data_IF_595782039665
#
_entry.id   IF_595782039665
#
_cell.length_a   1.000
_cell.length_b   1.000
_cell.length_c   1.000
_cell.angle_alpha   90.00
_cell.angle_beta   90.00
_cell.angle_gamma   90.00
#
_symmetry.space_group_name_H-M   'P 1'
#
loop_
_entity.id
_entity.type
_entity.pdbx_description
1 polymer ?
#
# COMPACT_ATOMS: atom_id res chain seq x y z
N UNK A 1 -26.77 -39.41 9.59
CA UNK A 1 -27.46 -38.21 8.59
C UNK A 1 -27.02 -36.70 9.33
N UNK A 2 -27.09 -36.81 10.67
CA UNK A 2 -26.92 -35.46 11.59
C UNK A 2 -25.65 -34.69 11.49
N UNK A 3 -24.72 -35.68 11.78
CA UNK A 3 -23.36 -35.20 11.44
C UNK A 3 -22.68 -34.50 9.72
N UNK A 4 -23.45 -34.94 8.94
CA UNK A 4 -23.18 -34.29 7.68
C UNK A 4 -23.82 -32.89 7.22
N UNK A 5 -25.21 -32.92 8.22
CA UNK A 5 -25.34 -31.20 8.57
C UNK A 5 -24.98 -30.71 9.09
N UNK A 6 -24.26 -30.63 10.13
CA UNK A 6 -23.09 -29.98 10.96
C UNK A 6 -22.05 -29.90 10.52
N UNK A 7 -21.29 -30.49 10.02
CA UNK A 7 -20.24 -30.44 8.87
C UNK A 7 -21.03 -29.04 7.57
N UNK A 8 -21.81 -29.71 7.06
CA UNK A 8 -22.12 -28.65 5.72
C UNK A 8 -22.85 -27.50 6.22
N UNK A 9 -23.43 -27.66 7.79
CA UNK A 9 -23.75 -25.57 7.90
C UNK A 9 -22.49 -25.28 8.27
N UNK A 10 -21.39 -25.93 8.84
CA UNK A 10 -20.49 -25.03 9.56
C UNK A 10 -19.34 -24.78 8.07
N UNK A 11 -19.36 -25.62 7.57
CA UNK A 11 -18.93 -25.29 5.99
C UNK A 11 -19.04 -24.33 5.47
N UNK A 12 -20.54 -24.31 5.33
CA UNK A 12 -21.64 -22.96 4.68
C UNK A 12 -21.21 -21.62 5.92
N UNK A 13 -21.38 -21.54 6.93
CA UNK A 13 -21.08 -20.77 8.30
C UNK A 13 -20.08 -20.33 7.91
N UNK A 14 -18.83 -21.12 7.58
CA UNK A 14 -17.34 -20.58 7.15
C UNK A 14 -17.64 -19.81 5.97
N UNK A 15 -17.51 -20.35 4.37
CA UNK A 15 -17.42 -20.49 3.56
C UNK A 15 -18.30 -18.83 3.21
N UNK A 16 -19.65 -18.61 3.87
CA UNK A 16 -20.43 -17.30 4.06
C UNK A 16 -19.79 -15.88 4.30
N UNK A 17 -19.04 -16.27 5.43
CA UNK A 17 -18.22 -14.79 6.15
C UNK A 17 -16.92 -14.77 5.15
N UNK A 18 -16.58 -15.49 4.44
CA UNK A 18 -15.16 -15.58 3.65
C UNK A 18 -15.29 -14.61 2.33
N UNK A 19 -16.50 -14.03 1.07
CA UNK A 19 -16.92 -14.09 0.45
C UNK A 19 -16.54 -12.28 0.75
N UNK A 20 -17.41 -11.90 1.86
CA UNK A 20 -17.22 -10.39 2.33
C UNK A 20 -15.93 -9.99 2.72
N UNK A 21 -15.60 -10.89 3.93
CA UNK A 21 -14.29 -11.06 4.38
C UNK A 21 -12.87 -10.94 3.89
N UNK A 22 -12.89 -11.45 3.04
CA UNK A 22 -11.81 -11.47 2.24
C UNK A 22 -11.42 -10.76 1.08
N UNK A 23 -13.01 -10.48 0.83
CA UNK A 23 -12.60 -9.06 -0.32
C UNK A 23 -12.44 -7.76 0.25
N UNK A 24 -13.31 -7.54 1.58
CA UNK A 24 -12.94 -6.76 2.42
C UNK A 24 -11.72 -6.53 2.93
N UNK A 25 -10.68 -7.43 3.29
CA UNK A 25 -9.43 -7.40 3.46
C UNK A 25 -8.48 -7.13 2.37
N UNK A 26 -8.53 -7.02 1.33
CA UNK A 26 -8.02 -6.85 0.18
C UNK A 26 -8.64 -5.55 -0.23
N UNK A 27 -9.10 -4.62 0.10
CA UNK A 27 -9.79 -3.55 -0.46
C UNK A 27 -9.09 -2.32 1.11
N UNK A 28 -8.68 -3.18 2.53
CA UNK A 28 -8.85 -2.11 3.21
C UNK A 28 -7.25 -2.34 3.38
N UNK A 29 -6.47 -3.51 3.20
CA UNK A 29 -4.98 -3.91 2.89
C UNK A 29 -4.92 -2.38 2.22
N UNK A 30 -5.57 -2.40 0.78
CA UNK A 30 -4.80 -1.38 -0.42
C UNK A 30 -4.81 -0.21 0.44
N UNK A 31 -5.67 0.22 1.29
CA UNK A 31 -6.00 1.49 2.13
C UNK A 31 -4.99 1.44 2.97
N UNK A 32 -4.71 0.79 4.04
CA UNK A 32 -4.25 0.92 5.15
C UNK A 32 -2.90 1.15 4.68
N UNK A 33 -2.28 0.08 3.31
CA UNK A 33 -0.59 0.44 2.31
C UNK A 33 -0.48 1.34 2.20
N UNK A 34 -1.40 2.31 1.96
CA UNK A 34 -1.52 4.23 1.30
C UNK A 34 -1.44 4.74 2.68
N UNK A 35 -1.29 4.29 3.85
CA UNK A 35 -1.86 4.89 4.95
C UNK A 35 -0.30 5.00 5.80
N UNK A 36 0.69 4.09 5.62
CA UNK A 36 1.91 3.70 6.91
C UNK A 36 2.79 3.44 5.28
N UNK A 37 3.94 4.54 5.84
CA UNK A 37 5.15 4.31 4.55
C UNK A 37 5.24 2.75 5.14
N UNK A 38 5.47 2.02 5.62
CA UNK A 38 6.07 1.27 6.62
C UNK A 38 5.31 -0.27 5.76
N UNK A 39 4.04 0.03 5.69
CA UNK A 39 2.93 -0.90 5.38
C UNK A 39 3.36 -1.77 4.31
N UNK A 40 3.95 -1.24 2.98
CA UNK A 40 4.17 -2.21 1.80
C UNK A 40 5.31 -1.96 1.45
N UNK A 41 6.49 -2.52 0.76
CA UNK A 41 7.87 -2.74 0.15
C UNK A 41 7.83 -1.42 -0.94
N UNK A 42 6.52 -1.41 -1.95
CA UNK A 42 7.28 -1.13 -3.25
C UNK A 42 6.95 1.12 -2.85
N UNK A 43 6.14 0.71 -1.39
CA UNK A 43 5.86 2.81 -1.18
C UNK A 43 7.50 3.04 -0.40
N UNK A 44 8.28 2.13 -0.05
CA UNK A 44 10.02 3.21 0.11
C UNK A 44 10.47 2.75 -1.49
N UNK A 45 10.38 2.10 -1.95
CA UNK A 45 10.54 1.90 -3.41
C UNK A 45 10.16 2.99 -4.13
N UNK A 46 9.00 3.52 -4.22
CA UNK A 46 8.76 4.83 -5.07
C UNK A 46 9.20 5.89 -4.29
N UNK A 47 9.65 6.06 -2.67
CA UNK A 47 10.49 7.40 -2.15
C UNK A 47 12.38 7.03 -2.91
N UNK A 48 12.84 6.07 -2.89
CA UNK A 48 14.19 5.75 -3.58
C UNK A 48 14.23 6.21 -4.92
N UNK A 49 13.24 5.72 -5.69
CA UNK A 49 12.97 6.00 -7.10
C UNK A 49 12.57 7.33 -7.51
N UNK A 50 12.14 8.23 -6.39
CA UNK A 50 11.81 9.63 -6.76
C UNK A 50 13.11 10.52 -6.05
N UNK A 51 14.37 9.96 -5.36
CA UNK A 51 15.40 10.63 -5.17
C UNK A 51 16.29 10.18 -6.08
N UNK A 52 16.24 9.22 -6.70
CA UNK A 52 17.16 8.94 -7.87
C UNK A 52 16.99 9.64 -9.36
N UNK A 53 15.80 10.42 -9.21
CA UNK A 53 15.21 11.29 -10.42
C UNK A 53 15.46 12.88 -10.10
N UNK A 54 15.82 13.26 -8.30
CA UNK A 54 16.24 14.27 -7.84
C UNK A 54 14.93 15.29 -7.13
N UNK A 55 13.75 14.22 -6.87
CA UNK A 55 13.11 14.77 -5.87
C UNK A 55 13.35 14.05 -4.62
N UNK A 56 13.62 14.70 -3.79
CA UNK A 56 13.80 14.56 -2.05
C UNK A 56 12.77 14.54 -1.71
N UNK A 57 12.37 13.82 -1.04
CA UNK A 57 10.87 13.79 0.25
C UNK A 57 11.16 14.02 1.42
N UNK A 58 11.58 15.61 2.22
CA UNK A 58 11.78 15.62 3.23
C UNK A 58 11.17 14.55 4.75
N UNK A 59 11.70 14.09 5.56
CA UNK A 59 11.10 13.25 6.97
C UNK A 59 10.33 12.54 6.30
N UNK A 60 10.93 11.58 5.49
CA UNK A 60 10.03 10.51 4.75
C UNK A 60 8.46 10.07 5.12
N UNK A 61 8.87 9.38 6.44
CA UNK A 61 7.89 8.96 6.96
C UNK A 61 6.86 10.26 7.62
N UNK A 62 7.34 10.90 8.47
CA UNK A 62 6.50 11.91 8.38
C UNK A 62 5.54 12.35 7.18
N UNK A 63 6.29 13.04 6.18
CA UNK A 63 5.76 13.53 5.25
C UNK A 63 4.56 12.44 4.06
N UNK A 64 4.56 11.45 4.56
CA UNK A 64 4.31 10.32 3.74
C UNK A 64 2.36 9.95 4.60
N UNK A 65 2.86 10.09 6.00
CA UNK A 65 1.91 10.00 7.05
C UNK A 65 1.16 11.37 6.96
N UNK A 66 1.57 12.57 6.65
CA UNK A 66 1.11 13.91 6.67
C UNK A 66 0.08 13.87 5.37
N UNK A 67 0.54 13.04 4.48
CA UNK A 67 -0.23 13.48 3.17
C UNK A 67 -1.58 12.07 3.29
N UNK A 68 -1.13 10.84 3.57
CA UNK A 68 -1.79 10.00 3.55
C UNK A 68 -3.34 10.07 4.61
N UNK A 69 -3.05 10.72 5.49
CA UNK A 69 -3.55 10.28 6.66
C UNK A 69 -4.95 10.60 6.65
N UNK A 70 -5.55 11.49 5.91
CA UNK A 70 -6.94 12.24 5.47
C UNK A 70 -7.94 11.27 4.72
N UNK A 71 -7.34 11.63 3.37
CA UNK A 71 -7.63 10.77 2.05
C UNK A 71 -7.60 9.23 2.57
N UNK A 72 -6.46 8.58 3.23
CA UNK A 72 -6.80 7.40 3.30
C UNK A 72 -7.89 6.69 4.55
N UNK A 73 -7.68 7.51 5.42
CA UNK A 73 -8.71 7.45 6.67
C UNK A 73 -10.53 7.28 5.71
N UNK A 74 -10.05 8.11 5.23
CA UNK A 74 -11.86 8.03 4.23
C UNK A 74 -12.09 6.71 3.64
N UNK A 75 -10.90 6.42 2.92
CA UNK A 75 -11.03 5.43 2.14
C UNK A 75 -10.88 4.52 2.77
N UNK A 76 -10.23 3.94 3.54
CA UNK A 76 -10.21 3.06 4.95
C UNK A 76 -11.51 3.16 5.17
N UNK A 77 -12.12 3.56 6.22
CA UNK A 77 -13.85 3.81 6.93
C UNK A 77 -14.72 3.86 5.63
N UNK A 78 -14.58 3.77 4.51
CA UNK A 78 -15.93 3.70 3.34
C UNK A 78 -15.72 2.38 2.49
N UNK A 79 -14.47 1.85 2.72
CA UNK A 79 -14.47 0.72 2.25
C UNK A 79 -15.23 -0.73 2.47
N UNK A 80 -15.32 -0.93 3.48
CA UNK A 80 -15.83 -1.22 4.32
C UNK A 80 -17.80 -1.36 4.25
N UNK A 81 -18.25 -0.09 3.97
CA UNK A 81 -19.61 0.20 3.91
C UNK A 81 -19.67 -0.16 2.45
N UNK A 82 -18.90 0.29 1.55
CA UNK A 82 -19.22 0.06 0.42
C UNK A 82 -19.35 -1.25 0.03
N UNK A 83 -18.38 -2.21 0.25
CA UNK A 83 -18.12 -3.98 0.59
C UNK A 83 -19.61 -4.09 0.82
N UNK A 84 -20.14 -4.04 2.10
CA UNK A 84 -21.34 -4.17 2.84
C UNK A 84 -22.77 -4.07 2.00
N UNK A 85 -22.31 -2.86 1.11
CA UNK A 85 -23.85 -2.46 0.53
C UNK A 85 -23.83 -3.32 -0.99
N UNK A 86 -22.32 -3.65 -1.34
CA UNK A 86 -23.02 -4.22 -2.69
C UNK A 86 -22.91 -6.07 -2.65
N UNK A 87 -22.30 -6.22 -1.44
CA UNK A 87 -21.94 -8.21 -0.99
C UNK A 87 -22.19 -8.30 0.72
N UNK A 88 -23.73 -7.43 0.63
CA UNK A 88 -23.86 -8.22 2.11
C UNK A 88 -23.43 -9.45 2.56
N UNK A 89 -22.73 -9.77 4.08
CA UNK A 89 -22.48 -11.14 4.69
C UNK A 89 -24.36 -11.53 4.80
N UNK A 90 -24.17 -12.84 4.46
CA UNK A 90 -24.98 -14.19 4.59
C UNK A 90 -25.55 -13.87 6.32
N UNK A 91 -24.27 -13.79 6.99
CA UNK A 91 -24.20 -14.54 8.33
C UNK A 91 -24.33 -13.02 8.75
N UNK A 92 -24.93 -12.22 9.48
CA UNK A 92 -24.53 -11.17 9.85
C UNK A 92 -24.62 -11.04 11.39
N UNK A 93 -25.36 -12.42 12.03
CA UNK A 93 -24.54 -12.73 13.94
C UNK A 93 -24.23 -13.74 13.72
N UNK A 94 -23.31 -13.81 14.48
CA UNK A 94 -22.47 -15.20 14.80
C UNK A 94 -22.41 -15.02 16.76
N UNK A 95 -23.01 -15.64 17.29
CA UNK A 95 -23.79 -15.66 18.81
C UNK A 95 -22.53 -16.48 19.27
N UNK A 96 -22.19 -17.05 18.84
CA UNK A 96 -20.83 -17.92 19.44
C UNK A 96 -19.53 -17.81 19.35
N UNK A 97 -19.60 -16.23 18.52
CA UNK A 97 -18.10 -15.63 18.23
C UNK A 97 -17.52 -15.00 19.43
N UNK A 98 -18.16 -14.53 20.30
CA UNK A 98 -17.69 -13.74 21.47
C UNK A 98 -16.91 -15.08 22.58
N UNK A 99 -18.19 -15.86 22.44
CA UNK A 99 -17.68 -17.27 23.65
C UNK A 99 -16.41 -17.86 23.19
N UNK A 100 -16.52 -17.90 22.03
CA UNK A 100 -15.10 -18.96 21.33
C UNK A 100 -14.11 -18.02 21.58
N UNK A 101 -14.10 -16.60 20.95
CA UNK A 101 -13.33 -15.72 21.18
C UNK A 101 -12.65 -15.78 22.32
N UNK A 102 -13.49 -15.90 23.66
CA UNK A 102 -12.97 -15.84 24.83
C UNK A 102 -11.98 -17.42 25.33
N UNK A 103 -12.81 -18.21 24.76
CA UNK A 103 -12.09 -19.76 25.17
C UNK A 103 -10.72 -19.47 24.80
N UNK A 104 -10.72 -18.68 23.04
CA UNK A 104 -9.05 -18.92 22.24
C UNK A 104 -8.16 -17.72 23.18
N UNK A 105 -8.76 -16.90 23.73
CA UNK A 105 -7.97 -15.85 24.64
C UNK A 105 -7.37 -16.48 25.75
N UNK A 106 -8.52 -17.32 26.49
CA UNK A 106 -8.44 -18.55 27.89
C UNK A 106 -6.86 -19.50 27.48
N UNK A 107 -6.86 -19.98 26.56
CA UNK A 107 -6.16 -20.66 25.92
C UNK A 107 -4.81 -20.46 25.47
N UNK A 108 -4.69 -18.99 24.81
CA UNK A 108 -3.16 -18.34 24.54
C UNK A 108 -2.51 -17.70 25.92
N UNK A 109 -3.44 -17.72 26.83
CA UNK A 109 -2.91 -17.35 28.59
C UNK A 109 -2.51 -16.00 28.32
N UNK A 110 -1.88 -15.40 29.19
CA UNK A 110 -1.42 -14.26 29.34
C UNK A 110 0.08 -13.57 28.41
N UNK A 111 -0.30 -12.48 27.79
CA UNK A 111 0.94 -12.21 26.92
C UNK A 111 2.16 -12.63 27.62
N UNK A 112 3.27 -13.01 26.88
CA UNK A 112 4.58 -13.62 26.80
C UNK A 112 5.86 -12.82 26.73
N UNK A 113 6.91 -12.57 27.61
CA UNK A 113 7.73 -11.32 27.96
C UNK A 113 8.28 -10.89 26.43
N UNK A 114 8.25 -11.90 25.52
CA UNK A 114 8.51 -11.68 24.31
C UNK A 114 7.97 -10.80 23.20
N UNK A 115 6.17 -11.31 23.63
CA UNK A 115 5.36 -10.26 22.82
C UNK A 115 5.12 -8.94 23.39
N UNK A 116 5.55 -8.69 25.26
CA UNK A 116 5.36 -7.23 25.48
C UNK A 116 6.60 -6.68 24.68
N UNK A 117 8.13 -7.56 24.61
CA UNK A 117 9.47 -6.70 24.43
C UNK A 117 9.01 -6.51 22.68
N UNK A 118 8.24 -7.13 21.76
CA UNK A 118 8.29 -6.76 20.62
C UNK A 118 7.13 -5.91 20.24
N UNK A 119 5.84 -5.38 21.17
CA UNK A 119 5.06 -4.67 20.97
C UNK A 119 6.16 -2.89 21.61
N UNK A 120 7.01 -3.20 22.63
CA UNK A 120 7.74 -1.83 22.94
C UNK A 120 9.06 -1.67 21.76
N UNK A 121 9.53 -2.33 21.35
CA UNK A 121 10.74 -2.33 20.18
C UNK A 121 10.04 -1.73 19.24
N UNK A 122 8.98 -2.44 18.81
CA UNK A 122 8.03 -1.28 17.95
C UNK A 122 7.47 0.21 17.81
N UNK A 123 7.01 0.49 19.19
CA UNK A 123 6.73 1.49 19.48
C UNK A 123 8.13 2.75 19.65
N UNK A 124 9.31 2.00 19.75
CA UNK A 124 10.28 2.61 20.24
C UNK A 124 10.74 3.36 18.14
N UNK A 125 10.49 1.88 17.53
CA UNK A 125 11.05 2.44 16.12
C UNK A 125 10.50 3.29 15.64
N UNK A 126 8.56 3.04 15.69
CA UNK A 126 8.25 4.23 14.85
C UNK A 126 8.74 5.67 16.00
N UNK A 127 8.86 5.59 17.16
CA UNK A 127 8.85 6.58 17.70
C UNK A 127 10.21 7.72 17.03
N UNK A 128 11.53 6.35 16.95
CA UNK A 128 12.61 7.56 16.08
C UNK A 128 12.36 8.01 14.47
N UNK A 129 11.17 6.75 14.01
CA UNK A 129 10.71 7.51 12.62
C UNK A 129 10.29 8.68 12.77
N UNK A 130 9.66 9.00 13.66
CA UNK A 130 8.49 10.22 14.02
C UNK A 130 10.09 11.53 14.45
N UNK A 131 10.32 10.93 15.42
CA UNK A 131 11.31 11.90 15.60
C UNK A 131 12.82 12.38 14.63
N UNK A 132 12.83 11.10 13.68
CA UNK A 132 14.33 11.22 13.17
C UNK A 132 14.81 11.83 12.45
N UNK A 133 14.38 13.32 11.84
CA UNK A 133 14.84 14.42 11.31
C UNK A 133 15.54 15.24 12.18
N UNK A 134 14.63 15.21 14.08
CA UNK A 134 15.10 16.37 14.70
C UNK A 134 16.63 15.55 15.24
N UNK A 135 16.30 14.68 15.55
CA UNK A 135 17.50 13.58 15.92
C UNK A 135 18.58 13.59 15.34
N UNK A 136 18.31 13.47 13.95
CA UNK A 136 19.22 13.02 12.78
C UNK A 136 19.13 11.71 12.45
N UNK A 137 18.64 11.32 12.63
CA UNK A 137 18.28 9.52 12.84
C UNK A 137 17.68 9.52 11.42
N UNK A 138 18.17 8.70 10.60
CA UNK A 138 17.67 8.39 9.27
C UNK A 138 16.86 7.28 9.63
N UNK A 139 15.54 7.18 8.58
CA UNK A 139 14.70 6.32 8.46
C UNK A 139 15.32 4.28 8.79
N UNK A 140 16.45 4.42 7.41
CA UNK A 140 16.61 3.21 7.55
C UNK A 140 17.65 2.77 8.76
N UNK A 141 18.77 3.67 9.51
CA UNK A 141 19.00 3.38 10.82
C UNK A 141 18.01 3.45 12.20
N UNK A 142 16.86 3.85 12.09
CA UNK A 142 16.05 3.34 13.13
C UNK A 142 15.20 2.12 12.70
N UNK A 143 15.34 1.18 11.83
CA UNK A 143 14.76 -0.48 10.96
C UNK A 143 15.95 -1.20 11.94
N UNK A 144 17.29 -0.83 11.50
CA UNK A 144 18.08 -1.20 11.35
C UNK A 144 18.38 -1.77 13.26
N UNK A 145 17.96 -0.44 13.99
CA UNK A 145 18.09 -0.66 15.56
C UNK A 145 17.06 -1.28 15.88
N UNK A 146 15.83 -1.25 15.69
CA UNK A 146 14.56 -1.98 15.76
C UNK A 146 14.87 -3.97 15.95
N UNK A 147 15.69 -3.63 14.40
CA UNK A 147 15.74 -5.31 13.98
C UNK A 147 16.99 -5.89 15.32
N UNK A 148 17.90 -5.03 15.00
CA UNK A 148 19.20 -5.22 16.39
C UNK A 148 18.68 -5.45 17.41
N UNK A 149 17.89 -4.50 17.96
CA UNK A 149 17.04 -4.89 19.69
C UNK A 149 16.31 -6.35 19.65
N UNK A 150 15.43 -6.56 18.40
CA UNK A 150 14.98 -8.13 18.26
C UNK A 150 16.06 -9.19 18.90
N UNK A 151 16.94 -9.24 18.10
CA UNK A 151 18.05 -10.11 17.39
C UNK A 151 18.42 -10.27 19.58
N UNK A 152 19.14 -9.26 19.58
CA UNK A 152 19.95 -9.01 20.99
C UNK A 152 19.14 -9.54 22.22
N UNK A 153 17.77 -9.20 22.29
CA UNK A 153 16.69 -9.64 23.27
C UNK A 153 16.49 -11.00 22.91
N UNK A 154 16.50 -11.45 21.78
CA UNK A 154 15.79 -13.44 21.54
C UNK A 154 14.35 -13.52 21.24
N UNK A 155 13.96 -11.92 20.71
CA UNK A 155 12.46 -11.97 20.37
C UNK A 155 12.42 -12.91 18.94
N UNK A 156 13.66 -12.38 18.10
CA UNK A 156 14.09 -13.10 16.76
C UNK A 156 15.42 -13.48 16.75
N UNK A 157 15.65 -14.59 16.14
CA UNK A 157 16.75 -15.31 15.76
C UNK A 157 17.36 -14.99 14.61
N UNK A 158 18.58 -15.67 14.07
CA UNK A 158 19.35 -15.28 13.26
C UNK A 158 18.18 -15.89 11.74
N UNK A 159 18.10 -17.26 12.06
CA UNK A 159 17.52 -18.09 10.99
C UNK A 159 16.08 -17.55 10.62
N UNK A 160 15.28 -17.24 11.60
CA UNK A 160 14.27 -16.06 11.44
C UNK A 160 14.43 -15.45 10.65
N UNK A 161 15.53 -14.33 10.35
CA UNK A 161 15.80 -13.56 9.40
C UNK A 161 16.57 -13.96 8.25
N UNK A 162 17.20 -14.83 8.02
CA UNK A 162 17.36 -15.96 6.97
C UNK A 162 16.87 -16.43 6.03
N UNK A 163 15.45 -17.08 6.85
CA UNK A 163 14.67 -17.91 6.16
C UNK A 163 13.23 -16.23 5.74
N UNK A 164 13.41 -15.69 5.68
CA UNK A 164 12.59 -14.66 5.57
C UNK A 164 12.65 -14.07 4.28
N UNK A 165 12.39 -15.17 3.50
CA UNK A 165 12.73 -14.48 1.79
C UNK A 165 12.14 -14.11 1.00
N UNK A 166 10.52 -13.13 1.72
CA UNK A 166 10.19 -12.30 1.10
C UNK A 166 10.96 -10.59 1.39
N UNK A 167 11.77 -10.59 2.46
CA UNK A 167 12.19 -9.31 2.47
C UNK A 167 13.90 -9.60 1.55
N UNK A 168 14.35 -10.94 1.22
CA UNK A 168 15.59 -11.00 0.74
C UNK A 168 15.35 -10.77 -0.75
N UNK A 169 14.37 -11.06 -1.33
CA UNK A 169 13.68 -10.94 -2.53
C UNK A 169 13.21 -9.58 -3.14
N UNK A 170 12.78 -8.53 -2.13
CA UNK A 170 12.66 -7.22 -1.99
C UNK A 170 13.74 -6.74 -2.20
N UNK A 171 14.65 -6.95 -1.22
CA UNK A 171 16.12 -5.93 -1.34
C UNK A 171 16.46 -6.63 -3.13
N UNK A 172 16.89 -7.85 -3.28
CA UNK A 172 17.58 -8.10 -4.50
C UNK A 172 16.16 -6.87 -5.84
N UNK A 173 15.47 -7.40 -5.97
CA UNK A 173 14.56 -6.26 -6.81
C UNK A 173 15.18 -4.79 -6.63
N UNK A 174 14.85 -4.45 -5.37
CA UNK A 174 15.19 -3.34 -5.36
C UNK A 174 15.81 -2.58 -6.19
N UNK A 175 17.33 -3.67 -5.07
CA UNK A 175 18.37 -3.22 -5.92
C UNK A 175 18.87 -2.39 -7.51
N UNK A 176 18.31 -3.69 -8.32
CA UNK A 176 18.30 -4.12 -9.63
C UNK A 176 17.89 -3.23 -9.77
N UNK A 177 16.50 -3.09 -9.59
CA UNK A 177 15.56 -1.83 -10.27
C UNK A 177 15.81 -0.91 -10.22
N UNK A 178 16.70 0.03 -8.46
CA UNK A 178 16.95 0.92 -8.52
C UNK A 178 18.04 1.77 -9.59
N UNK A 179 18.99 0.63 -9.73
CA UNK A 179 20.14 0.57 -10.54
C UNK A 179 19.76 0.82 -11.77
N UNK A 180 18.61 -0.14 -12.71
CA UNK A 180 18.79 0.57 -14.08
C UNK A 180 17.81 1.29 -14.49
N UNK A 181 16.77 2.19 -13.63
CA UNK A 181 16.43 3.10 -13.49
C UNK A 181 16.83 4.63 -13.64
N UNK A 182 18.09 4.34 -12.64
CA UNK A 182 19.42 5.43 -12.85
C UNK A 182 19.84 5.33 -14.05
N UNK A 183 20.54 4.17 -14.45
CA UNK A 183 20.42 4.10 -16.20
C UNK A 183 20.25 4.68 -16.89
N UNK A 184 18.79 4.09 -17.28
CA UNK A 184 17.76 4.91 -18.15
C UNK A 184 17.65 6.16 -17.63
N UNK A 185 17.89 7.27 -17.18
CA UNK A 185 17.85 7.94 -16.90
C UNK A 185 19.26 8.67 -17.30
N UNK A 186 19.95 8.08 -16.65
CA UNK A 186 21.41 8.96 -17.32
C UNK A 186 21.84 8.60 -18.74
N UNK A 187 21.18 7.22 -19.46
CA UNK A 187 21.33 7.36 -20.98
C UNK A 187 20.22 7.86 -21.42
N UNK A 188 19.15 8.87 -20.97
CA UNK A 188 18.58 9.57 -21.66
C UNK A 188 17.03 9.53 -22.50
N UNK A 189 16.95 8.22 -22.06
CA UNK A 189 15.69 7.80 -22.38
C UNK A 189 14.70 8.34 -21.55
N UNK A 190 14.82 8.34 -19.91
CA UNK A 190 13.42 8.65 -19.30
C UNK A 190 12.98 10.00 -19.33
N UNK A 191 14.71 11.07 -19.76
CA UNK A 191 14.21 12.50 -20.17
C UNK A 191 13.68 12.69 -21.69
N UNK A 192 13.98 11.58 -22.17
CA UNK A 192 13.30 12.04 -24.17
C UNK A 192 11.66 11.90 -24.09
N UNK A 193 10.74 10.56 -23.23
CA UNK A 193 10.07 9.88 -22.67
C UNK A 193 9.30 11.20 -22.18
N UNK A 194 10.04 11.67 -20.95
CA UNK A 194 8.94 12.86 -20.36
C UNK A 194 9.11 14.40 -20.97
N UNK A 195 9.85 14.52 -21.71
CA UNK A 195 9.93 15.94 -22.74
C UNK A 195 8.99 15.42 -23.57
N UNK A 196 8.90 14.50 -24.56
CA UNK A 196 7.91 13.89 -25.14
C UNK A 196 6.35 14.09 -25.12
N UNK A 197 6.11 13.47 -24.11
CA UNK A 197 4.74 14.03 -22.99
C UNK A 197 4.40 15.20 -22.62
N UNK A 198 5.28 15.43 -22.25
CA UNK A 198 5.50 16.86 -20.95
C UNK A 198 4.68 17.95 -22.63
N UNK A 199 5.43 18.23 -23.67
CA UNK A 199 5.84 19.16 -25.03
C UNK A 199 4.05 18.28 -25.53
N UNK A 200 3.62 17.37 -25.48
CA UNK A 200 2.20 17.07 -25.83
C UNK A 200 1.53 17.31 -24.67
N UNK A 201 1.34 17.47 -23.39
CA UNK A 201 0.67 18.41 -22.51
C UNK A 201 0.65 20.19 -23.16
N UNK A 202 1.82 20.65 -22.49
CA UNK A 202 1.77 22.17 -22.65
C UNK A 202 1.63 22.66 -24.16
N UNK A 203 1.71 21.97 -25.07
CA UNK A 203 1.18 22.54 -26.80
C UNK A 203 -0.43 22.85 -26.50
N UNK A 204 -1.14 21.76 -25.96
CA UNK A 204 -2.11 21.98 -25.60
C UNK A 204 -3.16 23.08 -24.76
N UNK A 205 -1.77 23.55 -23.99
CA UNK A 205 -2.08 24.54 -22.82
C UNK A 205 -2.71 23.92 -21.73
N UNK A 206 -2.53 22.59 -21.07
CA UNK A 206 -3.15 22.19 -19.71
C UNK A 206 -2.36 22.48 -19.17
N UNK A 207 -3.09 22.90 -17.76
CA UNK A 207 -2.48 23.61 -16.56
C UNK A 207 -1.71 21.91 -15.68
N UNK A 208 -1.17 23.21 -14.90
CA UNK A 208 -0.22 21.87 -13.93
C UNK A 208 -1.47 20.94 -13.47
N UNK A 209 -2.78 21.05 -12.70
CA UNK A 209 -3.44 19.95 -12.18
C UNK A 209 -3.92 19.34 -13.12
N UNK A 210 -4.18 20.13 -14.08
CA UNK A 210 -4.88 18.98 -15.64
C UNK A 210 -4.29 18.05 -15.53
N UNK A 211 -2.75 18.22 -16.20
CA UNK A 211 -1.79 17.32 -15.99
C UNK A 211 -1.57 16.30 -15.16
N UNK A 212 -1.19 16.90 -14.29
CA UNK A 212 -1.12 16.00 -13.01
C UNK A 212 -2.35 15.18 -12.96
N UNK A 213 -3.93 15.02 -13.00
CA UNK A 213 -4.59 14.61 -12.99
C UNK A 213 -4.75 13.03 -13.90
N UNK A 214 -4.43 13.88 -15.47
CA UNK A 214 -4.33 12.96 -16.66
C UNK A 214 -3.20 12.00 -16.34
N UNK A 215 -2.26 12.26 -15.83
CA UNK A 215 -0.85 11.85 -15.21
C UNK A 215 -1.36 10.93 -13.93
N UNK A 216 -1.67 11.18 -13.29
CA UNK A 216 -1.69 10.08 -12.14
C UNK A 216 -3.28 8.83 -12.49
N UNK A 217 -4.37 9.46 -12.89
CA UNK A 217 -5.36 8.55 -13.57
C UNK A 217 -4.59 7.05 -14.81
N UNK A 218 -3.73 7.68 -15.58
CA UNK A 218 -2.90 7.18 -17.04
C UNK A 218 -2.24 5.97 -15.98
N UNK A 219 -1.42 6.64 -14.87
CA UNK A 219 -0.58 5.68 -14.56
C UNK A 219 -1.27 4.50 -13.63
N UNK A 220 -2.51 4.88 -13.24
CA UNK A 220 -3.74 4.14 -12.05
C UNK A 220 -4.20 3.16 -12.77
N UNK A 221 -4.67 3.63 -14.46
CA UNK A 221 -5.23 2.61 -15.17
C UNK A 221 -4.24 1.28 -15.95
N UNK A 222 -3.18 1.73 -16.00
CA UNK A 222 -2.24 1.05 -16.77
C UNK A 222 -2.12 -0.16 -15.78
N UNK A 223 -2.48 -0.12 -14.64
CA UNK A 223 -1.94 -1.08 -13.70
C UNK A 223 -2.86 -2.60 -13.94
N UNK A 224 -3.66 -2.50 -14.77
CA UNK A 224 -4.69 -3.83 -15.35
C UNK A 224 -3.57 -4.34 -16.09
N UNK A 225 -2.75 -3.86 -16.69
CA UNK A 225 -1.37 -4.49 -17.33
C UNK A 225 -0.49 -5.00 -16.79
N UNK A 226 -0.70 -4.92 -15.22
CA UNK A 226 0.35 -5.63 -14.30
C UNK A 226 -0.09 -6.37 -13.23
N UNK A 227 0.90 -7.23 -13.10
CA UNK A 227 0.57 -8.06 -12.63
C UNK A 227 1.41 -8.30 -10.91
N UNK A 228 1.60 -6.95 -10.79
CA UNK A 228 2.88 -6.59 -9.09
C UNK A 228 2.47 -5.03 -9.22
N UNK A 229 2.06 -4.77 -8.07
CA UNK A 229 2.47 -3.15 -7.59
C UNK A 229 4.01 -3.05 -7.78
N UNK A 230 5.08 -3.85 -6.74
CA UNK A 230 6.13 -3.83 -7.26
C UNK A 230 6.91 -3.46 -8.53
N UNK A 231 6.63 -4.36 -9.48
CA UNK A 231 6.57 -4.31 -11.23
C UNK A 231 6.11 -3.07 -11.71
N UNK A 232 5.15 -2.88 -11.22
CA UNK A 232 4.77 -1.32 -11.88
C UNK A 232 5.22 -0.38 -11.43
N UNK A 233 5.51 0.22 -10.41
CA UNK A 233 6.32 1.09 -9.99
C UNK A 233 7.89 0.66 -10.41
N UNK A 234 8.51 -0.46 -10.41
CA UNK A 234 9.75 -0.10 -11.27
C UNK A 234 9.65 0.18 -12.49
N UNK A 235 8.88 -0.30 -13.41
CA UNK A 235 8.95 -0.12 -14.71
C UNK A 235 8.09 1.27 -15.26
N UNK A 236 7.14 2.00 -14.03
CA UNK A 236 6.73 3.15 -14.87
C UNK A 236 6.96 4.33 -13.74
N UNK A 237 7.55 4.28 -12.19
CA UNK A 237 7.20 5.43 -11.52
C UNK A 237 7.77 6.71 -12.17
N UNK A 238 9.14 5.77 -12.21
CA UNK A 238 10.06 7.46 -12.63
C UNK A 238 10.01 8.10 -13.90
N UNK A 239 9.41 7.41 -14.45
CA UNK A 239 8.75 8.02 -16.09
C UNK A 239 7.91 9.00 -15.70
N UNK A 240 6.95 8.43 -15.31
CA UNK A 240 5.66 8.99 -14.73
C UNK A 240 5.74 10.48 -13.85
N UNK A 241 7.08 10.62 -12.94
CA UNK A 241 6.82 10.98 -11.91
C UNK A 241 7.90 12.38 -12.89
N UNK A 242 8.85 11.80 -13.89
CA UNK A 242 9.60 13.08 -14.89
C UNK A 242 8.40 13.65 -15.61
N UNK A 243 7.43 12.95 -16.24
CA UNK A 243 6.92 13.75 -17.00
C UNK A 243 5.88 14.84 -16.10
N UNK A 244 5.34 14.16 -14.94
CA UNK A 244 4.82 15.46 -14.41
C UNK A 244 5.63 16.37 -13.92
N UNK A 245 6.72 16.60 -13.84
CA UNK A 245 8.22 17.18 -13.35
C UNK A 245 8.00 18.64 -14.53
N UNK A 246 8.25 17.45 -15.74
CA UNK A 246 8.41 18.45 -17.20
C UNK A 246 6.73 19.11 -17.05
N UNK A 247 5.49 18.76 -16.98
CA UNK A 247 4.43 19.54 -16.71
C UNK A 247 4.19 20.18 -15.86
N UNK A 248 4.96 20.32 -14.77
CA UNK A 248 5.74 21.77 -13.89
C UNK A 248 4.51 21.61 -12.94
N UNK A 249 4.23 19.85 -12.79
CA UNK A 249 3.91 19.63 -11.31
C UNK A 249 4.66 19.49 -10.08
N UNK A 250 4.41 20.08 -8.27
CA UNK A 250 5.55 20.51 -7.74
C UNK A 250 5.79 18.66 -7.61
N UNK A 251 7.07 18.82 -7.11
CA UNK A 251 7.76 17.19 -7.19
C UNK A 251 7.46 16.44 -6.14
N UNK A 252 7.34 16.93 -4.94
CA UNK A 252 6.89 16.16 -3.68
C UNK A 252 5.14 15.43 -4.00
N UNK A 253 4.60 16.43 -4.80
CA UNK A 253 3.47 16.18 -5.14
C UNK A 253 3.11 15.26 -5.83
N UNK A 254 3.70 15.27 -7.22
CA UNK A 254 3.98 14.13 -8.00
C UNK A 254 4.50 12.85 -7.38
N UNK A 255 5.50 12.79 -6.81
CA UNK A 255 6.01 11.82 -6.04
C UNK A 255 5.12 11.09 -5.01
N UNK A 256 4.71 11.72 -4.21
CA UNK A 256 3.81 11.17 -2.65
C UNK A 256 2.18 10.46 -3.67
N UNK A 257 1.82 11.37 -4.44
CA UNK A 257 0.22 10.75 -5.41
C UNK A 257 0.55 9.96 -6.45
N UNK A 258 1.79 9.67 -6.84
CA UNK A 258 2.18 8.66 -7.56
C UNK A 258 2.35 7.06 -6.12
N UNK A 259 2.86 7.54 -5.49
CA UNK A 259 3.16 6.49 -4.37
C UNK A 259 1.92 5.87 -3.73
N UNK A 260 0.87 6.73 -3.64
CA UNK A 260 -0.47 6.42 -2.93
C UNK A 260 -0.92 5.89 -4.04
N UNK A 261 -1.46 6.31 -5.04
CA UNK A 261 -1.94 5.26 -6.29
C UNK A 261 -1.50 4.09 -5.95
N UNK A 262 0.05 3.72 -6.47
CA UNK A 262 0.42 2.62 -6.22
C UNK A 262 -0.05 1.68 -5.02
N UNK A 263 -0.52 1.77 -4.02
CA UNK A 263 -1.70 1.22 -3.24
C UNK A 263 -2.77 1.11 -3.35
N UNK A 264 -3.67 2.47 -3.83
CA UNK A 264 -5.23 2.44 -4.52
C UNK A 264 -5.31 1.29 -5.25
N UNK A 265 -4.34 0.82 -6.41
CA UNK A 265 -5.13 0.08 -7.22
C UNK A 265 -4.26 -1.14 -7.18
N UNK A 266 -3.94 -2.19 -5.85
CA UNK A 266 -3.35 -2.78 -5.68
C UNK A 266 -4.80 -4.13 -5.35
N UNK A 267 -5.83 -3.77 -5.10
CA UNK A 267 -7.46 -4.64 -5.14
C UNK A 267 -8.22 -3.78 -6.91
N UNK A 268 -7.61 -3.48 -7.67
CA UNK A 268 -7.96 -3.20 -8.83
C UNK A 268 -8.70 -4.94 -9.46
N UNK A 269 -7.83 -5.78 -9.51
CA UNK A 269 -7.90 -7.09 -10.11
C UNK A 269 -7.35 -8.27 -9.16
N UNK A 270 -7.64 -9.60 -9.37
CA UNK A 270 -7.03 -10.61 -8.83
C UNK A 270 -5.74 -10.72 -8.52
N UNK A 271 -5.09 -10.01 -9.47
CA UNK A 271 -3.53 -10.65 -9.32
C UNK A 271 -3.12 -8.98 -9.30
N UNK A 272 -3.45 -7.76 -9.37
CA UNK A 272 -3.10 -6.25 -8.96
C UNK A 272 -2.17 -6.56 -7.41
N UNK A 273 -1.65 -7.26 -6.97
CA UNK A 273 -1.33 -7.38 -5.33
C UNK A 273 -0.96 -8.85 -5.20
N UNK A 274 0.09 -9.11 -4.73
CA UNK A 274 0.51 -10.41 -3.81
C UNK A 274 -0.44 -10.80 -2.73
N UNK A 275 -1.31 -9.89 -1.97
CA UNK A 275 -2.32 -9.65 -1.21
C UNK A 275 -3.68 -10.46 -2.03
N UNK A 276 -4.19 -9.12 -3.24
CA UNK A 276 -5.54 -10.22 -4.19
C UNK A 276 -5.02 -11.41 -4.74
N UNK A 277 -3.68 -11.65 -5.00
CA UNK A 277 -3.89 -13.06 -5.38
C UNK A 277 -3.85 -14.33 -4.49
N UNK A 278 -3.37 -13.61 -3.54
CA UNK A 278 -3.66 -14.81 -2.01
C UNK A 278 -5.15 -14.75 -1.63
N UNK A 279 -5.56 -13.72 -1.72
CA UNK A 279 -7.24 -13.57 -1.24
C UNK A 279 -8.24 -14.51 -2.30
N UNK A 280 -8.04 -14.50 -3.76
CA UNK A 280 -8.37 -14.79 -4.58
C UNK A 280 -8.15 -16.05 -4.47
N UNK A 281 -6.80 -16.57 -4.66
CA UNK A 281 -6.46 -18.05 -4.71
C UNK A 281 -7.16 -18.53 -3.42
N UNK A 282 -7.36 -18.36 -2.06
CA UNK A 282 -8.41 -19.19 -1.46
C UNK A 282 -9.67 -19.64 -1.96
N UNK A 283 -10.23 -19.68 -3.23
CA UNK A 283 -11.41 -19.94 -4.23
C UNK A 283 -12.83 -19.71 -3.47
N UNK A 284 -13.06 -18.74 -2.46
CA UNK A 284 -13.99 -17.92 -2.47
C UNK A 284 -14.86 -16.79 -2.86
N UNK A 285 -14.41 -16.00 -4.17
CA UNK A 285 -14.75 -15.17 -4.59
C UNK A 285 -14.50 -15.29 -6.24
N UNK A 286 -16.00 -15.09 -6.87
CA UNK A 286 -15.94 -15.21 -7.92
C UNK A 286 -15.13 -14.19 -9.18
N UNK A 287 -14.37 -14.27 -10.25
CA UNK A 287 -13.85 -13.06 -11.14
C UNK A 287 -14.71 -12.11 -11.27
N UNK A 288 -15.71 -11.99 -11.78
CA UNK A 288 -16.41 -10.83 -11.74
C UNK A 288 -17.02 -9.58 -10.98
N UNK A 289 -16.96 -10.24 -9.80
CA UNK A 289 -17.31 -9.45 -8.77
C UNK A 289 -15.56 -9.05 -8.23
N UNK A 290 -14.99 -9.95 -8.21
CA UNK A 290 -13.51 -9.04 -8.05
C UNK A 290 -13.57 -7.98 -8.83
N UNK A 291 -13.34 -8.01 -10.43
CA UNK A 291 -13.27 -6.55 -11.23
C UNK A 291 -14.28 -6.07 -11.28
N UNK A 292 -15.44 -6.01 -10.86
CA UNK A 292 -16.39 -5.60 -10.62
C UNK A 292 -16.25 -3.91 -9.20
N UNK A 293 -16.17 -5.08 -8.19
CA UNK A 293 -15.58 -4.40 -6.91
C UNK A 293 -14.18 -3.44 -6.90
N UNK A 294 -13.35 -4.16 -7.94
CA UNK A 294 -12.17 -3.44 -7.61
C UNK A 294 -12.42 -2.47 -8.52
N UNK A 295 -13.08 -2.04 -9.51
CA UNK A 295 -13.00 -0.70 -10.10
C UNK A 295 -14.42 0.03 -9.56
N UNK A 296 -15.19 -0.53 -9.14
CA UNK A 296 -15.83 0.87 -7.89
C UNK A 296 -15.36 1.65 -6.64
N UNK A 297 -14.53 0.32 -6.44
CA UNK A 297 -14.03 0.88 -5.17
C UNK A 297 -12.46 1.62 -5.77
N UNK A 298 -12.01 1.12 -6.84
CA UNK A 298 -10.76 2.26 -7.66
C UNK A 298 -11.05 3.58 -7.45
N UNK A 299 -12.67 3.82 -8.52
CA UNK A 299 -13.00 5.01 -8.60
C UNK A 299 -13.38 5.76 -7.69
N UNK A 300 -14.26 5.33 -6.48
CA UNK A 300 -14.15 5.76 -5.37
C UNK A 300 -12.90 6.21 -4.81
N UNK A 301 -12.08 5.12 -4.31
CA UNK A 301 -10.45 5.83 -4.00
C UNK A 301 -9.86 7.25 -4.86
N UNK A 302 -9.95 6.73 -6.05
CA UNK A 302 -9.54 7.77 -7.20
C UNK A 302 -10.31 9.17 -6.54
N UNK A 303 -11.66 9.36 -6.46
CA UNK A 303 -12.34 10.68 -6.11
C UNK A 303 -12.46 11.14 -4.87
N UNK A 304 -12.20 10.50 -3.78
CA UNK A 304 -12.29 11.16 -2.37
C UNK A 304 -10.43 11.32 -2.62
N UNK A 305 -9.48 10.69 -3.18
CA UNK A 305 -7.67 10.91 -3.07
C UNK A 305 -7.83 12.42 -3.79
N UNK A 306 -8.73 13.02 -5.19
CA UNK A 306 -8.30 13.73 -5.87
C UNK A 306 -8.96 15.14 -5.00
N UNK A 307 -10.37 15.13 -4.03
CA UNK A 307 -11.43 15.64 -4.05
C UNK A 307 -10.55 16.39 -2.17
N UNK A 308 -10.28 15.44 -1.41
CA UNK A 308 -9.70 15.51 -0.19
C UNK A 308 -8.28 15.96 0.04
N UNK A 309 -7.72 14.82 -1.19
CA UNK A 309 -6.36 14.89 -1.34
C UNK A 309 -5.53 16.04 -1.90
N UNK A 310 -6.37 16.78 -2.58
CA UNK A 310 -5.88 17.81 -3.40
C UNK A 310 -6.62 19.30 -2.04
N UNK A 311 -7.62 19.11 -1.68
CA UNK A 311 -7.75 20.14 -0.18
C UNK A 311 -6.84 20.10 0.51
N UNK A 312 -6.49 18.69 0.99
CA UNK A 312 -5.70 18.46 2.54
C UNK A 312 -4.10 18.70 2.11
N UNK A 313 -3.34 17.98 0.89
CA UNK A 313 -2.11 18.68 0.49
C UNK A 313 -2.33 20.06 0.31
N UNK A 314 -3.22 20.84 0.22
CA UNK A 314 -2.65 22.20 0.08
C UNK A 314 -2.56 22.99 1.60
N UNK A 315 -3.66 22.43 2.77
CA UNK A 315 -3.70 22.65 3.96
C UNK A 315 -2.63 22.35 4.78
N UNK A 316 -1.66 21.23 4.38
CA UNK A 316 -0.77 20.29 5.01
C UNK A 316 0.72 21.01 4.17
N UNK A 317 0.74 21.86 3.11
CA UNK A 317 1.99 22.57 2.41
C UNK A 317 2.51 21.65 1.78
N UNK A 318 1.65 20.40 1.19
CA UNK A 318 2.66 20.07 0.20
C UNK A 318 2.88 20.45 -1.29
N UNK A 319 1.64 21.11 -1.69
CA UNK A 319 1.56 22.59 -2.66
C UNK A 319 0.85 23.40 -2.48
#
# INVERSE_FOLDING_TARGET
>A
MEHNRLLTIMFKVLLMIDFFLLIFLVQASSSSSALFLTAAAQNLLCLNLAESVGVEIPNRWVSWLKGACIPALLTLLASPYIVYKLYPPETKKTIDAPSMAKRRLEQMGPMKTSEWLMVVIMLVTVSLWIAGEHIKVASVIAAMLGLSLLLLLGVLTWEDCLSEKSAWDTLAWFGVLVGMATQLNTLGVIPWLSKSVGDGLNSRSISWPGSFAILQLSYFFIHYLFASQTAHVSALYTAFLKMQIEAKVPGVLAALGLAYNTNLFGALAHYSSGQAAVYFGAGYVELPHVFKLGIVVAVFNIIVWMLSGAAWFKIVGIY
#
